data_IF_844226404390
#
_entry.id   IF_844226404390
#
_cell.length_a   1.000
_cell.length_b   1.000
_cell.length_c   1.000
_cell.angle_alpha   90.00
_cell.angle_beta   90.00
_cell.angle_gamma   90.00
#
_symmetry.space_group_name_H-M   'P 1'
#
loop_
_entity.id
_entity.type
_entity.pdbx_description
1 polymer ?
#
# COMPACT_ATOMS: atom_id res chain seq x y z
N UNK A 1 -20.56 -4.53 -18.99
CA UNK A 1 -20.29 -3.14 -19.10
C UNK A 1 -18.81 -2.44 -18.86
N UNK A 2 -18.61 -2.63 -19.83
CA UNK A 2 -17.14 -1.83 -19.68
C UNK A 2 -17.15 -0.21 -19.13
N UNK A 3 -17.10 0.30 -18.42
CA UNK A 3 -17.53 1.73 -17.81
C UNK A 3 -16.00 2.15 -17.62
N UNK A 4 -16.04 3.58 -17.78
CA UNK A 4 -14.82 3.92 -18.17
C UNK A 4 -15.22 5.38 -16.76
N UNK A 5 -13.92 5.54 -16.09
CA UNK A 5 -13.69 6.81 -14.84
C UNK A 5 -14.98 8.03 -14.96
N UNK A 6 -14.88 8.57 -16.51
CA UNK A 6 -15.89 9.84 -16.77
C UNK A 6 -17.06 9.31 -16.65
N UNK A 7 -17.74 8.04 -17.44
CA UNK A 7 -18.81 7.80 -17.02
C UNK A 7 -19.14 7.19 -15.61
N UNK A 8 -18.50 7.00 -14.80
CA UNK A 8 -18.72 6.33 -13.66
C UNK A 8 -18.76 7.68 -12.44
N UNK A 9 -18.08 8.70 -12.59
CA UNK A 9 -17.85 9.83 -11.88
C UNK A 9 -18.90 11.13 -12.19
N UNK A 10 -20.40 10.71 -13.27
CA UNK A 10 -21.11 11.73 -14.08
C UNK A 10 -21.46 12.57 -13.09
N UNK A 11 -21.51 12.36 -11.99
CA UNK A 11 -22.11 13.05 -10.80
C UNK A 11 -21.67 13.39 -9.38
N UNK A 12 -20.04 13.20 -9.65
CA UNK A 12 -19.14 13.37 -8.43
C UNK A 12 -18.26 14.58 -8.93
N UNK A 13 -18.07 15.59 -8.24
CA UNK A 13 -17.10 16.24 -8.16
C UNK A 13 -15.45 15.35 -8.06
N UNK A 14 -15.31 15.62 -9.56
CA UNK A 14 -14.01 15.13 -9.33
C UNK A 14 -12.90 15.40 -8.67
N UNK A 15 -12.45 16.65 -8.32
CA UNK A 15 -11.76 17.33 -7.33
C UNK A 15 -12.15 17.02 -5.78
N UNK A 16 -12.43 15.70 -5.77
CA UNK A 16 -12.44 15.16 -3.89
C UNK A 16 -12.03 14.12 -3.90
N UNK A 17 -12.32 13.20 -2.61
CA UNK A 17 -12.05 12.30 -1.66
C UNK A 17 -13.06 11.24 -2.19
N UNK A 18 -14.23 11.83 -2.26
CA UNK A 18 -15.64 10.64 -3.01
C UNK A 18 -14.96 10.77 -3.77
N UNK A 19 -14.63 10.96 -5.20
CA UNK A 19 -14.36 10.24 -6.26
C UNK A 19 -13.44 9.13 -6.78
N UNK A 20 -12.28 9.24 -5.58
CA UNK A 20 -11.30 8.33 -5.29
C UNK A 20 -11.89 7.22 -4.90
N UNK A 21 -12.67 7.67 -3.51
CA UNK A 21 -13.59 6.70 -3.03
C UNK A 21 -14.90 5.85 -3.80
N UNK A 22 -15.19 6.61 -4.35
CA UNK A 22 -16.59 5.59 -5.67
C UNK A 22 -15.99 4.96 -6.97
N UNK A 23 -14.54 4.91 -7.01
CA UNK A 23 -13.48 4.16 -7.91
C UNK A 23 -13.11 3.72 -7.18
N UNK A 24 -12.47 3.45 -6.29
CA UNK A 24 -12.03 2.73 -5.17
C UNK A 24 -13.22 1.30 -4.73
N UNK A 25 -14.27 1.38 -4.28
CA UNK A 25 -15.25 0.80 -4.01
C UNK A 25 -15.99 0.29 -5.06
N UNK A 26 -16.41 1.04 -6.49
CA UNK A 26 -16.11 -0.03 -7.83
C UNK A 26 -15.35 -1.15 -8.32
N UNK A 27 -14.22 -0.85 -7.90
CA UNK A 27 -12.95 -2.13 -7.67
C UNK A 27 -12.94 -3.47 -6.81
N UNK A 28 -12.92 -2.56 -5.69
CA UNK A 28 -13.02 -3.23 -4.43
C UNK A 28 -14.54 -4.71 -4.66
N UNK A 29 -14.15 -5.49 -5.08
CA UNK A 29 -14.85 -7.00 -5.22
C UNK A 29 -14.57 -7.87 -4.08
N UNK A 30 -15.36 -8.95 -3.77
CA UNK A 30 -14.90 -9.92 -2.68
C UNK A 30 -14.34 -10.91 -3.47
N UNK A 31 -13.20 -10.56 -3.64
CA UNK A 31 -11.77 -11.50 -3.92
C UNK A 31 -10.45 -11.07 -3.60
N UNK A 32 -9.60 -11.59 -3.90
CA UNK A 32 -8.11 -11.34 -3.84
C UNK A 32 -7.53 -10.07 -4.38
N UNK A 33 -6.50 -9.55 -3.76
CA UNK A 33 -6.11 -8.27 -4.53
C UNK A 33 -5.74 -8.68 -6.04
N UNK A 34 -4.90 -9.97 -6.29
CA UNK A 34 -4.34 -10.18 -7.16
C UNK A 34 -5.06 -10.71 -8.21
N UNK A 35 -6.60 -11.00 -7.62
CA UNK A 35 -7.81 -11.46 -8.99
C UNK A 35 -8.55 -9.78 -9.49
N UNK A 36 -8.12 -9.37 -8.41
CA UNK A 36 -8.73 -7.75 -9.11
C UNK A 36 -7.65 -6.98 -10.05
N UNK A 37 -6.23 -7.64 -10.22
CA UNK A 37 -5.44 -6.44 -10.59
C UNK A 37 -5.08 -7.57 -11.94
N UNK A 38 -5.77 -8.95 -11.61
CA UNK A 38 -5.89 -9.68 -13.14
C UNK A 38 -7.10 -8.92 -14.23
N UNK A 39 -8.38 -8.61 -13.31
CA UNK A 39 -9.45 -7.91 -14.00
C UNK A 39 -9.32 -6.34 -14.15
N UNK A 40 -8.98 -5.67 -13.53
CA UNK A 40 -9.04 -4.07 -13.33
C UNK A 40 -7.90 -3.90 -14.69
N UNK A 41 -7.79 -2.78 -15.21
CA UNK A 41 -7.20 -2.00 -16.15
C UNK A 41 -5.85 -1.57 -15.34
N UNK A 42 -4.92 -1.29 -15.76
CA UNK A 42 -3.82 -0.91 -15.07
C UNK A 42 -3.88 0.63 -13.98
N UNK A 43 -4.55 1.19 -14.83
CA UNK A 43 -4.75 2.72 -14.06
C UNK A 43 -6.10 2.32 -13.06
N UNK A 44 -6.88 1.65 -13.70
CA UNK A 44 -8.25 1.27 -12.13
C UNK A 44 -6.78 0.82 -10.92
N UNK A 45 -6.67 -0.31 -11.00
CA UNK A 45 -5.60 -1.41 -10.05
C UNK A 45 -4.69 -0.14 -9.51
N UNK A 46 -3.97 1.07 -10.18
CA UNK A 46 -3.27 1.75 -9.49
C UNK A 46 -3.89 2.49 -9.09
N UNK A 47 -4.74 3.02 -9.32
CA UNK A 47 -6.06 4.17 -8.39
C UNK A 47 -6.12 3.65 -6.66
N UNK A 48 -6.59 2.29 -7.02
CA UNK A 48 -7.41 1.43 -6.05
C UNK A 48 -6.45 1.08 -4.79
N UNK A 49 -5.46 0.64 -5.42
CA UNK A 49 -3.91 0.67 -4.84
C UNK A 49 -3.53 1.68 -4.05
N UNK A 50 -3.30 2.87 -4.62
CA UNK A 50 -2.69 4.29 -4.08
C UNK A 50 -4.03 4.75 -2.82
N UNK A 51 -5.44 4.63 -3.25
CA UNK A 51 -6.68 4.98 -2.23
C UNK A 51 -6.46 3.75 -0.83
N UNK A 52 -5.85 2.30 -1.24
CA UNK A 52 -5.82 1.95 -0.30
C UNK A 52 -4.84 2.25 0.86
N UNK A 53 -3.40 2.58 0.23
CA UNK A 53 -1.96 3.08 1.05
C UNK A 53 -2.72 4.01 1.49
N UNK A 54 -2.83 5.26 1.28
CA UNK A 54 -2.94 6.48 1.72
C UNK A 54 -4.47 6.40 2.95
N UNK A 55 -5.40 6.20 2.50
CA UNK A 55 -6.06 5.59 3.75
C UNK A 55 -5.83 4.65 5.11
N UNK A 56 -5.11 3.56 4.69
CA UNK A 56 -4.52 2.72 5.48
C UNK A 56 -3.68 3.48 6.21
N UNK A 57 -2.58 4.73 5.62
CA UNK A 57 -1.14 5.37 6.46
C UNK A 57 -1.92 6.29 7.43
N UNK A 58 -2.95 6.87 6.52
CA UNK A 58 -4.29 8.01 7.39
C UNK A 58 -4.21 7.27 8.39
N UNK A 59 -4.97 6.16 8.71
CA UNK A 59 -5.18 5.70 9.89
C UNK A 59 -4.27 4.96 11.18
N UNK A 60 -3.23 4.15 10.92
CA UNK A 60 -2.24 3.69 11.13
C UNK A 60 -0.53 3.62 11.27
N UNK A 61 -0.51 4.71 9.88
CA UNK A 61 0.82 4.90 9.71
C UNK A 61 1.47 3.54 8.71
N UNK A 62 2.64 3.59 8.26
CA UNK A 62 3.13 2.68 7.89
C UNK A 62 3.35 1.57 8.16
N UNK A 63 3.70 1.37 9.38
CA UNK A 63 4.08 -0.25 10.08
C UNK A 63 2.69 -0.64 10.54
N UNK A 64 1.82 -0.27 11.31
CA UNK A 64 0.52 -0.98 11.07
C UNK A 64 -0.33 -1.07 10.21
N UNK A 65 -0.65 0.49 10.17
CA UNK A 65 -1.92 0.80 8.81
C UNK A 65 -1.40 -0.18 7.40
N UNK A 66 -0.14 -0.87 6.95
CA UNK A 66 -0.13 -1.21 5.98
C UNK A 66 0.90 -1.95 6.21
N UNK A 67 2.25 -2.28 6.48
CA UNK A 67 2.70 -3.69 6.28
C UNK A 67 2.10 -4.74 8.08
N UNK A 68 1.32 -3.96 8.82
CA UNK A 68 1.00 -5.23 9.91
C UNK A 68 -0.32 -5.55 9.53
N UNK A 69 -0.90 -4.88 9.19
CA UNK A 69 -2.55 -5.05 8.58
C UNK A 69 -3.06 -5.71 7.52
N UNK A 70 -1.98 -5.06 6.31
CA UNK A 70 -2.57 -5.39 4.99
C UNK A 70 -1.78 -6.00 4.02
N UNK A 71 -1.39 -7.11 4.63
CA UNK A 71 -0.13 -7.66 3.45
C UNK A 71 -0.44 -7.64 1.87
N UNK A 72 -1.52 -7.76 1.93
CA UNK A 72 -2.33 -8.07 0.27
C UNK A 72 -1.51 -6.88 -0.21
N UNK A 73 -1.60 -5.56 0.30
CA UNK A 73 -1.55 -4.13 -0.97
C UNK A 73 0.69 -4.25 -0.79
N UNK A 74 1.04 -4.77 -0.02
CA UNK A 74 2.50 -5.10 -0.29
C UNK A 74 3.40 -5.21 -1.49
N UNK A 75 2.79 -5.77 -1.66
CA UNK A 75 3.40 -6.79 -3.28
C UNK A 75 3.37 -5.46 -4.23
N UNK A 76 2.30 -4.42 -4.36
CA UNK A 76 1.62 -3.70 -5.51
C UNK A 76 2.16 -2.09 -4.81
N UNK A 77 3.04 -2.00 -4.12
CA UNK A 77 2.73 -0.45 -3.53
C UNK A 77 4.16 -0.19 -3.77
N UNK A 78 5.16 -0.23 -4.15
CA UNK A 78 5.53 0.84 -4.62
C UNK A 78 5.66 0.89 -6.27
N UNK A 79 5.38 -0.13 -6.93
CA UNK A 79 4.81 -0.08 -8.03
C UNK A 79 3.56 1.91 -8.27
N UNK A 80 2.47 1.02 -7.74
CA UNK A 80 1.32 1.93 -7.76
C UNK A 80 2.06 3.41 -7.23
N UNK A 81 2.70 3.60 -6.18
CA UNK A 81 3.02 5.17 -5.78
C UNK A 81 4.61 5.60 -7.03
N UNK A 82 5.02 4.43 -7.61
CA UNK A 82 5.90 4.78 -8.98
C UNK A 82 5.29 5.87 -10.15
N UNK A 83 4.03 4.86 -10.13
CA UNK A 83 3.29 5.31 -11.50
C UNK A 83 2.37 6.74 -11.10
N UNK A 84 2.02 7.14 -9.87
CA UNK A 84 1.80 8.54 -10.03
C UNK A 84 2.51 9.38 -9.22
N UNK A 85 3.81 9.21 -9.65
CA UNK A 85 5.24 10.15 -9.22
C UNK A 85 5.99 10.45 -8.29
N UNK A 86 5.20 9.13 -7.31
CA UNK A 86 6.01 9.26 -5.85
C UNK A 86 7.13 8.73 -5.76
N UNK A 87 8.40 8.67 -6.69
CA UNK A 87 9.48 8.04 -7.08
C UNK A 87 9.97 7.71 -5.88
N UNK A 88 10.63 8.75 -5.06
CA UNK A 88 10.87 8.60 -3.64
C UNK A 88 10.35 7.90 -2.79
N UNK A 89 9.28 8.03 -2.68
CA UNK A 89 8.00 6.72 -1.77
C UNK A 89 8.45 5.36 -2.08
N UNK A 90 8.12 5.45 -3.01
CA UNK A 90 8.20 3.63 -4.07
C UNK A 90 9.61 3.27 -3.76
N UNK A 91 10.80 3.77 -3.66
CA UNK A 91 12.28 3.68 -3.65
C UNK A 91 12.18 3.36 -2.24
N UNK A 92 11.81 4.13 -0.85
CA UNK A 92 12.01 3.94 0.77
C UNK A 92 10.81 2.21 0.60
N UNK A 93 9.46 2.37 0.24
CA UNK A 93 8.81 1.13 0.04
C UNK A 93 9.43 -0.49 -0.43
N UNK A 94 10.37 -0.34 -1.10
CA UNK A 94 11.35 -1.23 -1.66
C UNK A 94 12.26 -1.87 -0.52
N UNK A 95 12.98 -0.50 -0.08
CA UNK A 95 13.52 -0.84 1.18
C UNK A 95 13.24 -1.68 2.12
N UNK A 96 11.67 -1.18 2.71
CA UNK A 96 11.25 -1.81 3.74
C UNK A 96 11.17 -3.26 3.19
N UNK A 97 10.66 -3.37 2.13
CA UNK A 97 9.57 -4.57 1.59
C UNK A 97 11.14 -5.40 1.35
N UNK A 98 12.74 -5.17 1.41
CA UNK A 98 13.85 -6.36 1.34
C UNK A 98 14.19 -6.63 2.97
N UNK A 99 13.26 -5.64 3.68
CA UNK A 99 13.80 -6.15 5.13
C UNK A 99 13.20 -7.53 5.58
N UNK A 100 11.82 -7.57 4.75
CA UNK A 100 10.97 -9.19 5.38
C UNK A 100 11.56 -9.80 5.20
N UNK A 101 11.81 -10.90 6.03
CA UNK A 101 12.55 -12.67 5.71
C UNK A 101 12.03 -13.16 4.46
N UNK A 102 12.95 -13.78 3.51
CA UNK A 102 12.82 -14.81 3.00
C UNK A 102 11.98 -15.24 2.79
N UNK A 103 10.65 -15.76 1.94
CA UNK A 103 9.44 -16.97 1.82
C UNK A 103 8.40 -16.23 2.61
N UNK A 104 8.68 -14.43 3.21
CA UNK A 104 7.59 -14.29 3.61
C UNK A 104 6.74 -14.12 2.75
N UNK A 105 5.25 -15.08 3.05
CA UNK A 105 3.67 -14.90 2.29
C UNK A 105 2.64 -13.51 2.68
N UNK A 106 2.74 -12.47 1.36
CA UNK A 106 1.83 -11.73 1.30
C UNK A 106 0.22 -11.77 1.04
N UNK A 107 0.32 -12.61 1.30
CA UNK A 107 -1.28 -12.95 0.11
C UNK A 107 -2.23 -12.98 1.40
N UNK A 108 -2.47 -13.00 3.19
CA UNK A 108 -3.15 -12.73 4.23
C UNK A 108 -2.17 -12.52 5.42
N UNK A 109 -3.46 -11.87 6.04
CA UNK A 109 -3.16 -11.29 7.26
C UNK A 109 -3.22 -12.52 8.48
N UNK A 110 -2.23 -14.02 8.27
CA UNK A 110 -2.68 -15.06 9.08
C UNK A 110 -1.46 -15.14 10.56
N UNK A 111 -1.41 -16.02 11.67
CA UNK A 111 -0.15 -16.04 11.75
C UNK A 111 0.94 -15.93 11.57
N UNK A 112 1.23 -16.78 10.45
CA UNK A 112 2.77 -16.88 9.87
C UNK A 112 3.35 -15.71 9.35
N UNK A 113 2.13 -14.50 8.98
CA UNK A 113 2.56 -13.06 8.49
C UNK A 113 2.85 -12.45 10.16
N UNK A 114 1.79 -12.47 10.84
CA UNK A 114 2.27 -11.96 12.09
C UNK A 114 3.02 -12.11 13.17
N UNK A 115 3.49 -13.41 12.84
CA UNK A 115 5.20 -13.80 13.13
C UNK A 115 6.24 -12.98 12.23
N UNK A 116 6.28 -12.65 11.47
CA UNK A 116 7.32 -11.92 11.04
C UNK A 116 7.07 -10.63 11.23
N UNK A 117 6.00 -9.86 11.35
CA UNK A 117 5.84 -8.80 11.71
C UNK A 117 6.73 -8.30 13.40
N UNK A 118 6.22 -9.68 13.81
CA UNK A 118 6.57 -9.54 15.50
C UNK A 118 8.11 -9.25 15.14
N UNK A 119 8.60 -10.32 14.24
CA UNK A 119 10.22 -10.46 14.26
C UNK A 119 10.74 -8.89 13.46
N UNK A 120 10.29 -8.61 12.67
CA UNK A 120 10.78 -7.35 12.27
C UNK A 120 10.60 -6.48 13.23
N UNK A 121 9.47 -6.07 13.91
CA UNK A 121 9.38 -4.82 15.09
C UNK A 121 10.22 -5.49 16.50
N UNK A 122 11.05 -6.93 16.72
CA UNK A 122 11.72 -7.08 17.37
C UNK A 122 11.23 -7.44 19.08
N UNK A 123 9.40 -7.77 18.77
CA UNK A 123 8.81 -8.51 19.45
C UNK A 123 8.62 -9.79 19.67
N UNK A 124 10.10 -10.76 20.11
CA UNK A 124 10.30 -12.20 19.75
C UNK A 124 9.19 -12.81 21.19
N UNK A 125 9.12 -12.26 22.15
CA UNK A 125 7.93 -12.80 23.11
C UNK A 125 6.63 -13.23 22.37
N UNK A 126 6.14 -12.85 21.31
CA UNK A 126 4.76 -12.70 20.84
C UNK A 126 4.60 -13.75 19.25
N UNK A 127 6.34 -14.13 18.93
CA UNK A 127 6.80 -15.13 18.06
C UNK A 127 5.85 -16.54 18.26
N UNK A 128 4.99 -17.47 18.07
CA UNK A 128 4.67 -18.34 18.00
C UNK A 128 5.60 -19.38 16.95
N UNK A 129 6.24 -19.62 16.15
CA UNK A 129 6.83 -20.22 15.19
C UNK A 129 8.51 -19.18 15.36
N UNK A 130 8.98 -19.98 15.99
CA UNK A 130 10.98 -19.32 16.52
C UNK A 130 11.42 -19.89 15.18
N UNK A 131 11.64 -21.25 15.03
CA UNK A 131 12.10 -21.55 14.14
C UNK A 131 12.77 -21.77 12.77
N UNK A 132 11.60 -20.84 12.01
CA UNK A 132 11.56 -20.10 10.79
C UNK A 132 12.53 -18.88 11.09
N UNK A 133 13.24 -18.33 11.74
CA UNK A 133 13.89 -17.32 12.12
C UNK A 133 15.43 -17.67 12.62
N UNK A 134 15.59 -19.22 12.63
CA UNK A 134 17.23 -19.64 13.25
C UNK A 134 17.94 -19.40 12.32
N UNK A 135 17.60 -19.41 11.09
CA UNK A 135 18.49 -19.57 9.99
C UNK A 135 19.20 -17.89 9.88
N UNK A 136 18.90 -17.04 10.92
CA UNK A 136 19.53 -15.66 10.79
C UNK A 136 20.87 -15.32 11.87
N UNK A 137 21.61 -15.30 11.94
CA UNK A 137 22.48 -14.90 12.85
C UNK A 137 21.79 -13.69 13.65
N UNK A 138 22.68 -14.06 14.87
CA UNK A 138 22.22 -12.44 16.38
C UNK A 138 22.62 -11.18 15.07
N UNK A 139 23.81 -11.39 14.59
CA UNK A 139 24.56 -9.88 13.65
C UNK A 139 22.93 -9.51 12.46
N UNK A 140 22.78 -10.89 12.07
CA UNK A 140 21.62 -10.17 10.87
C UNK A 140 20.51 -9.65 11.50
N UNK A 141 19.75 -10.71 12.56
CA UNK A 141 18.56 -10.05 12.74
C UNK A 141 18.78 -8.54 13.15
N UNK A 142 19.54 -8.32 14.04
CA UNK A 142 19.98 -6.59 13.90
C UNK A 142 20.20 -5.84 13.05
N UNK A 143 20.97 -6.13 12.20
CA UNK A 143 20.70 -5.21 10.94
C UNK A 143 19.62 -5.23 10.30
N UNK A 144 18.63 -6.30 10.09
CA UNK A 144 17.56 -6.08 9.44
C UNK A 144 16.54 -5.26 10.01
N UNK A 145 16.56 -5.93 11.45
CA UNK A 145 15.76 -4.65 12.42
C UNK A 145 16.26 -3.34 12.53
N UNK A 146 17.38 -3.15 12.29
CA UNK A 146 17.68 -1.61 12.15
C UNK A 146 17.31 -0.90 10.80
N UNK A 147 17.66 -1.58 9.71
CA UNK A 147 17.46 -1.00 8.58
C UNK A 147 15.54 -0.94 8.62
N UNK A 148 14.93 -2.13 8.88
CA UNK A 148 13.71 -2.05 8.50
C UNK A 148 12.63 -0.23 9.59
N UNK A 149 13.64 -0.64 11.28
CA UNK A 149 13.31 0.94 11.60
C UNK A 149 13.76 2.02 10.79
N UNK A 150 14.70 2.44 10.48
CA UNK A 150 15.27 3.10 9.27
C UNK A 150 14.45 3.54 8.43
N UNK A 151 13.84 2.79 7.70
CA UNK A 151 13.65 3.09 6.85
C UNK A 151 11.96 3.21 6.42
N UNK A 152 11.24 2.50 7.90
CA UNK A 152 10.00 2.82 7.94
C UNK A 152 9.76 4.40 8.32
N UNK A 153 11.14 4.70 9.49
CA UNK A 153 10.81 6.38 9.85
C UNK A 153 11.31 7.51 8.61
N UNK A 154 11.86 6.89 7.84
CA UNK A 154 12.13 7.58 6.37
C UNK A 154 10.85 7.98 5.87
N UNK A 155 10.35 6.85 5.39
CA UNK A 155 8.82 6.55 4.72
C UNK A 155 8.12 7.74 5.57
N UNK A 156 7.77 7.31 6.97
CA UNK A 156 6.82 8.08 7.91
C UNK A 156 7.30 9.67 7.65
N UNK A 157 8.28 10.00 7.66
CA UNK A 157 8.66 12.04 7.59
C UNK A 157 8.40 12.26 6.10
N UNK A 158 8.75 11.35 5.13
CA UNK A 158 8.40 11.61 3.63
C UNK A 158 6.74 12.42 3.49
N UNK A 159 6.14 11.12 4.15
CA UNK A 159 4.49 11.59 3.98
C UNK A 159 3.94 12.26 4.57
N UNK A 160 4.46 12.25 5.99
CA UNK A 160 3.78 12.92 7.20
C UNK A 160 3.21 14.60 6.28
N UNK A 161 4.05 15.54 6.17
CA UNK A 161 3.34 16.53 5.11
C UNK A 161 2.65 16.21 4.29
N UNK A 162 2.69 15.63 3.54
CA UNK A 162 1.96 15.07 2.03
C UNK A 162 0.71 14.21 2.14
N UNK A 163 0.33 13.52 3.06
CA UNK A 163 -0.43 12.60 2.80
C UNK A 163 -1.88 13.25 4.60
N UNK A 164 -1.21 13.50 5.37
CA UNK A 164 -1.66 14.24 6.96
C UNK A 164 -3.05 14.79 6.70
N UNK A 165 -3.67 14.52 7.37
CA UNK A 165 -5.29 15.36 7.13
C UNK A 165 -5.10 17.16 6.68
N UNK A 166 -4.22 17.64 7.70
CA UNK A 166 -3.84 18.78 7.32
C UNK A 166 -3.19 19.46 6.01
N UNK A 167 -2.41 18.48 5.27
CA UNK A 167 -1.96 18.74 4.04
C UNK A 167 -2.60 19.00 2.91
N UNK A 168 -1.60 20.17 2.48
CA UNK A 168 -1.72 20.90 1.27
C UNK A 168 -2.89 20.19 0.16
N UNK A 169 -3.30 20.43 -0.75
CA UNK A 169 -3.84 19.73 -1.79
C UNK A 169 -4.68 18.54 -1.13
N UNK A 170 -6.02 19.00 -1.21
CA UNK A 170 -6.98 17.76 -0.87
C UNK A 170 -6.66 17.05 0.24
N UNK A 171 -6.41 17.10 1.17
CA UNK A 171 -5.74 16.67 2.73
C UNK A 171 -4.97 15.54 1.83
N UNK A 172 -4.07 15.62 1.27
CA UNK A 172 -3.31 14.92 0.53
C UNK A 172 -3.24 13.39 -0.57
N UNK A 173 -4.67 14.13 -0.79
CA UNK A 173 -5.64 13.16 -1.85
C UNK A 173 -5.11 13.90 -3.25
N UNK A 174 -4.54 14.89 -3.28
CA UNK A 174 -4.65 15.88 -4.45
C UNK A 174 -3.71 14.88 -5.74
N UNK A 175 -2.63 14.17 -5.50
CA UNK A 175 -1.65 13.67 -6.31
C UNK A 175 -2.39 12.40 -6.92
N UNK A 176 -3.25 11.94 -6.38
CA UNK A 176 -4.43 10.61 -6.66
C UNK A 176 -5.07 10.90 -7.47
N UNK A 177 -5.76 12.43 -7.52
CA UNK A 177 -6.71 13.23 -8.35
C UNK A 177 -6.25 13.54 -9.35
N UNK A 178 -5.06 13.96 -9.71
CA UNK A 178 -4.43 14.10 -10.75
C UNK A 178 -3.83 12.98 -11.57
N UNK A 179 -3.42 11.89 -11.03
CA UNK A 179 -3.49 10.84 -11.87
C UNK A 179 -5.02 10.08 -12.42
N UNK A 180 -6.16 10.32 -11.40
CA UNK A 180 -7.46 9.85 -12.13
C UNK A 180 -7.71 10.98 -13.20
N UNK A 181 -7.83 12.29 -13.41
CA UNK A 181 -7.99 13.23 -14.00
C UNK A 181 -7.37 12.92 -15.01
N UNK A 182 -5.53 12.65 -15.55
CA UNK A 182 -4.97 12.12 -16.34
C UNK A 182 -5.84 11.05 -17.21
N UNK A 183 -5.82 9.77 -16.38
CA UNK A 183 -6.61 8.86 -16.64
C UNK A 183 -8.42 8.46 -16.96
N UNK A 184 -8.86 9.74 -16.92
CA UNK A 184 -10.74 9.93 -17.14
C UNK A 184 -11.61 9.09 -18.45
N UNK A 185 -10.67 8.86 -18.91
CA UNK A 185 -11.36 8.57 -19.90
C UNK A 185 -10.98 6.59 -20.30
N UNK A 186 -10.26 6.08 -18.83
CA UNK A 186 -9.87 4.54 -19.05
C UNK A 186 -10.66 3.99 -18.63
N UNK A 187 -11.00 2.57 -18.66
CA UNK A 187 -11.93 2.11 -18.65
C UNK A 187 -11.71 1.11 -17.15
N UNK A 188 -12.50 1.06 -16.77
CA UNK A 188 -12.24 0.34 -15.32
C UNK A 188 -11.66 -1.16 -15.08
N UNK A 189 -12.19 -2.09 -16.37
CA UNK A 189 -12.15 -3.69 -16.45
C UNK A 189 -11.21 -3.97 -17.54
N UNK A 190 -10.56 -4.69 -17.93
CA UNK A 190 -10.19 -5.57 -18.81
C UNK A 190 -11.37 -6.40 -19.42
N UNK A 191 -12.07 -6.30 -20.82
CA UNK A 191 -12.87 -6.86 -21.22
C UNK A 191 -13.13 -8.25 -21.03
#
# INVERSE_FOLDING_TARGET
MNTTFKELLSDTNIDSEDALLEVSDRIFIDKPISQIKEKATKEAFNIFICVQIIGCWKSDGWNIGIFGNFPEIVPYASIALKNIGLNQISDIVLEIIETFPEGTDFSQNNQDYCDVINFLGGHNRFIKDKEKFEKYSEKEIVDIKEKHFNSLEKAEKLVGNLWSYNSPNIEGWGIVIDYLKKNINSKLWKE
#
